data_IF_505688119460
#
_entry.id   IF_505688119460
#
_cell.length_a   1.000
_cell.length_b   1.000
_cell.length_c   1.000
_cell.angle_alpha   90.00
_cell.angle_beta   90.00
_cell.angle_gamma   90.00
#
_symmetry.space_group_name_H-M   'P 1'
#
loop_
_entity.id
_entity.type
_entity.pdbx_description
1 polymer ?
#
# COMPACT_ATOMS: atom_id res chain seq x y z
N UNK A 1 -54.64 -15.00 -14.69
CA UNK A 1 -54.79 -13.53 -14.44
C UNK A 1 -53.14 -12.80 -13.75
N UNK A 2 -53.04 -13.27 -12.67
CA UNK A 2 -51.96 -12.63 -12.19
C UNK A 2 -50.54 -12.87 -12.80
N UNK A 3 -50.18 -13.55 -13.44
CA UNK A 3 -49.31 -14.18 -14.70
C UNK A 3 -48.99 -13.51 -15.40
N UNK A 4 -50.13 -12.57 -15.99
CA UNK A 4 -49.92 -11.28 -16.94
C UNK A 4 -49.18 -10.03 -16.78
N UNK A 5 -49.70 -9.90 -15.28
CA UNK A 5 -49.78 -8.66 -14.80
C UNK A 5 -48.31 -8.29 -14.07
N UNK A 6 -47.69 -9.56 -13.86
CA UNK A 6 -46.12 -9.46 -13.18
C UNK A 6 -45.50 -9.65 -14.95
N UNK A 7 -45.95 -10.17 -16.09
CA UNK A 7 -44.83 -9.89 -17.00
C UNK A 7 -45.13 -8.47 -17.81
N UNK A 8 -46.45 -7.72 -17.86
CA UNK A 8 -46.24 -6.15 -18.15
C UNK A 8 -45.58 -5.37 -17.46
N UNK A 9 -45.51 -5.76 -15.99
CA UNK A 9 -44.84 -4.75 -15.09
C UNK A 9 -42.93 -4.90 -15.05
N UNK A 10 -42.53 -6.29 -15.80
CA UNK A 10 -40.87 -6.43 -15.49
C UNK A 10 -40.90 -6.04 -17.50
N UNK A 11 -41.65 -5.67 -18.02
CA UNK A 11 -41.12 -5.11 -19.37
C UNK A 11 -41.79 -3.72 -19.49
N UNK A 12 -42.39 -3.04 -18.55
CA UNK A 12 -42.33 -1.49 -18.31
C UNK A 12 -40.84 -0.90 -17.77
N UNK A 13 -40.43 -2.36 -16.22
CA UNK A 13 -39.17 -1.53 -16.00
C UNK A 13 -37.97 -1.73 -16.63
N UNK A 14 -37.90 -2.67 -17.76
CA UNK A 14 -36.90 -2.84 -18.77
C UNK A 14 -36.81 -1.53 -19.45
N UNK A 15 -38.07 -0.95 -19.97
CA UNK A 15 -37.45 0.49 -21.11
C UNK A 15 -37.61 1.75 -20.39
N UNK A 16 -38.11 1.84 -19.02
CA UNK A 16 -38.12 2.76 -18.14
C UNK A 16 -36.25 2.88 -17.97
N UNK A 17 -35.85 1.59 -17.73
CA UNK A 17 -34.43 1.87 -17.19
C UNK A 17 -33.53 1.64 -18.93
N UNK A 18 -33.71 1.60 -20.26
CA UNK A 18 -33.03 1.82 -20.91
C UNK A 18 -32.79 3.79 -21.41
N UNK A 19 -34.31 3.79 -20.70
CA UNK A 19 -34.39 5.35 -21.20
C UNK A 19 -33.62 6.28 -20.34
N UNK A 20 -33.04 6.06 -19.18
CA UNK A 20 -32.00 6.87 -18.02
C UNK A 20 -30.93 6.52 -18.36
N UNK A 21 -30.10 5.57 -19.31
CA UNK A 21 -28.78 5.64 -19.43
C UNK A 21 -27.77 6.30 -21.12
N UNK A 22 -29.08 6.84 -21.11
CA UNK A 22 -29.11 7.35 -22.90
C UNK A 22 -28.68 8.75 -22.92
N UNK A 23 -29.00 9.60 -21.52
CA UNK A 23 -29.26 11.33 -20.94
C UNK A 23 -28.19 11.99 -20.29
N UNK A 24 -27.19 11.22 -20.48
CA UNK A 24 -25.81 11.92 -20.09
C UNK A 24 -25.06 13.04 -21.26
N UNK A 25 -24.63 13.80 -20.72
CA UNK A 25 -23.88 15.32 -21.67
C UNK A 25 -22.59 14.47 -22.01
N UNK A 26 -22.97 14.78 -23.72
CA UNK A 26 -21.43 14.40 -24.34
C UNK A 26 -20.55 15.43 -24.12
N UNK A 27 -18.96 15.34 -22.92
CA UNK A 27 -18.42 16.34 -23.11
C UNK A 27 -17.49 16.79 -24.09
N UNK A 28 -18.00 18.06 -24.98
CA UNK A 28 -16.91 18.50 -26.20
C UNK A 28 -15.77 18.97 -25.90
N UNK A 29 -15.11 18.78 -26.26
CA UNK A 29 -13.63 19.84 -25.54
C UNK A 29 -13.47 21.20 -26.70
N UNK A 30 -13.77 22.19 -26.13
CA UNK A 30 -13.78 23.53 -26.82
C UNK A 30 -12.79 24.82 -26.36
N UNK A 31 -11.83 24.74 -27.41
CA UNK A 31 -10.67 26.05 -27.76
C UNK A 31 -10.01 26.48 -26.18
N UNK A 32 -8.83 26.93 -26.88
CA UNK A 32 -7.82 27.55 -26.08
C UNK A 32 -8.01 29.07 -25.98
N UNK A 33 -7.72 29.90 -24.60
CA UNK A 33 -6.66 30.88 -24.36
C UNK A 33 -7.49 32.68 -24.43
N UNK A 34 -7.27 33.66 -23.64
CA UNK A 34 -6.33 34.45 -24.30
C UNK A 34 -5.62 35.37 -22.91
N UNK A 35 -4.57 35.42 -23.01
CA UNK A 35 -3.06 35.80 -22.21
C UNK A 35 -3.99 37.56 -21.84
N UNK A 36 -3.68 38.34 -20.52
CA UNK A 36 -3.68 39.36 -20.72
C UNK A 36 -2.52 39.99 -21.00
N UNK A 37 -2.51 41.16 -21.87
CA UNK A 37 -1.40 41.61 -22.44
C UNK A 37 -0.57 43.32 -20.68
N UNK A 38 0.54 43.50 -21.19
CA UNK A 38 1.45 43.62 -19.85
C UNK A 38 0.62 45.24 -19.77
N UNK A 39 0.91 46.02 -18.44
CA UNK A 39 0.80 47.27 -18.13
C UNK A 39 2.32 47.75 -18.81
N UNK A 40 1.98 49.12 -19.33
CA UNK A 40 2.71 49.72 -19.85
C UNK A 40 3.20 50.74 -19.16
N UNK A 41 4.10 51.21 -18.56
CA UNK A 41 5.08 51.85 -17.93
C UNK A 41 6.30 52.81 -18.48
N UNK A 42 5.95 54.21 -19.18
CA UNK A 42 7.07 54.84 -20.19
C UNK A 42 7.73 55.49 -19.08
N UNK A 43 9.06 55.22 -18.99
CA UNK A 43 10.31 56.55 -18.35
C UNK A 43 11.52 56.41 -18.71
N UNK A 44 12.42 57.10 -19.88
CA UNK A 44 13.36 57.66 -19.87
C UNK A 44 14.64 57.01 -20.31
N UNK A 45 15.86 56.76 -20.92
CA UNK A 45 16.73 55.86 -21.05
C UNK A 45 17.91 56.66 -20.19
N UNK A 46 18.86 55.60 -19.84
CA UNK A 46 19.92 55.56 -19.43
C UNK A 46 21.38 54.31 -19.24
N UNK A 47 22.53 54.36 -19.87
CA UNK A 47 22.79 53.45 -20.77
C UNK A 47 22.66 52.34 -20.83
N UNK A 48 22.86 51.48 -22.20
CA UNK A 48 23.00 49.92 -22.29
C UNK A 48 24.24 49.30 -21.38
N UNK A 49 23.79 48.76 -20.18
CA UNK A 49 24.77 47.30 -20.11
C UNK A 49 24.25 46.44 -20.91
N UNK A 50 25.57 45.03 -21.12
CA UNK A 50 25.68 44.20 -21.67
C UNK A 50 24.81 43.28 -21.14
N UNK A 51 23.95 42.44 -22.27
CA UNK A 51 23.45 41.41 -21.49
C UNK A 51 24.41 40.15 -20.78
N UNK A 52 23.64 40.50 -19.33
CA UNK A 52 23.91 38.90 -18.69
C UNK A 52 23.27 37.52 -18.88
N UNK A 53 24.21 36.71 -19.52
CA UNK A 53 23.68 35.31 -20.17
C UNK A 53 22.79 34.94 -18.75
N UNK A 54 21.64 34.60 -19.35
CA UNK A 54 20.32 33.90 -18.75
C UNK A 54 20.84 32.41 -18.63
N UNK A 55 20.26 32.04 -17.03
CA UNK A 55 21.04 30.99 -16.36
C UNK A 55 20.14 30.40 -16.79
N UNK A 56 20.49 29.16 -17.71
CA UNK A 56 20.20 27.56 -18.34
C UNK A 56 19.23 26.94 -17.32
N UNK A 57 18.27 26.71 -17.62
CA UNK A 57 17.04 25.88 -16.61
C UNK A 57 17.92 24.37 -16.08
N UNK A 58 18.62 24.26 -15.31
CA UNK A 58 19.60 23.04 -15.16
C UNK A 58 17.60 21.89 -14.82
N UNK A 59 17.73 20.54 -15.69
CA UNK A 59 17.26 20.08 -15.51
C UNK A 59 16.99 19.37 -14.13
N UNK A 60 15.59 19.26 -13.86
CA UNK A 60 15.30 18.48 -12.40
C UNK A 60 16.13 17.19 -12.12
N UNK A 61 17.24 16.47 -11.29
CA UNK A 61 17.90 15.29 -11.64
C UNK A 61 16.19 14.32 -11.72
N UNK A 62 16.73 13.87 -12.86
CA UNK A 62 15.92 12.48 -13.12
C UNK A 62 16.22 11.41 -12.05
N UNK A 63 15.29 10.47 -11.28
CA UNK A 63 15.51 9.85 -10.10
C UNK A 63 16.68 9.02 -10.84
N UNK A 64 17.40 8.78 -9.67
CA UNK A 64 18.60 7.80 -10.79
C UNK A 64 17.58 6.07 -10.32
N UNK A 65 18.02 5.85 -11.16
CA UNK A 65 17.70 4.37 -10.71
C UNK A 65 18.60 3.50 -10.42
N UNK A 66 18.05 3.06 -8.82
CA UNK A 66 18.82 2.47 -8.31
C UNK A 66 18.11 0.93 -7.53
N UNK A 67 18.97 0.00 -8.02
CA UNK A 67 18.46 -1.44 -7.90
C UNK A 67 19.78 -2.20 -7.22
N UNK A 68 19.38 -2.85 -5.86
CA UNK A 68 20.42 -3.63 -5.48
C UNK A 68 20.16 -4.90 -4.77
N UNK A 69 21.04 -5.61 -4.69
CA UNK A 69 20.74 -7.26 -4.77
C UNK A 69 19.95 -7.70 -3.74
N UNK A 70 18.74 -8.13 -3.32
CA UNK A 70 17.97 -8.90 -2.22
C UNK A 70 18.02 -9.88 -2.83
N UNK A 71 18.26 -11.02 -2.04
CA UNK A 71 17.41 -12.68 -1.99
C UNK A 71 16.47 -12.05 -1.82
N UNK A 72 15.57 -13.71 -3.14
CA UNK A 72 14.30 -13.81 -3.19
C UNK A 72 14.11 -15.15 -2.57
N UNK A 73 13.20 -15.15 -1.43
CA UNK A 73 12.96 -15.98 -0.69
C UNK A 73 11.54 -16.77 -0.81
N UNK A 74 11.00 -17.48 -1.15
CA UNK A 74 9.59 -18.63 -0.60
C UNK A 74 9.13 -18.25 0.56
N UNK A 75 7.69 -17.24 1.31
CA UNK A 75 7.86 -18.45 2.72
C UNK A 75 7.31 -19.45 2.40
N UNK A 76 7.74 -19.88 4.07
CA UNK A 76 7.48 -21.57 4.09
C UNK A 76 6.38 -21.84 4.81
N UNK A 77 5.22 -21.07 5.44
CA UNK A 77 4.25 -21.54 5.67
C UNK A 77 3.06 -20.41 5.12
N UNK A 78 1.80 -20.61 5.13
CA UNK A 78 0.96 -20.37 4.50
C UNK A 78 0.65 -19.14 4.91
N UNK A 79 0.89 -18.17 5.91
CA UNK A 79 0.82 -16.97 6.13
C UNK A 79 1.98 -16.40 6.77
N UNK A 80 3.35 -16.47 5.91
CA UNK A 80 4.65 -15.82 6.35
C UNK A 80 5.70 -14.77 5.65
N UNK A 81 4.82 -14.63 4.71
CA UNK A 81 5.05 -13.49 4.06
C UNK A 81 5.81 -12.29 4.97
N UNK A 82 5.54 -11.88 6.04
CA UNK A 82 6.25 -10.32 6.91
C UNK A 82 7.40 -11.12 7.29
N UNK A 83 8.20 -12.65 8.00
CA UNK A 83 9.53 -12.85 7.86
C UNK A 83 9.65 -13.35 6.59
N UNK A 84 9.35 -13.96 5.81
CA UNK A 84 10.21 -14.33 4.28
C UNK A 84 10.61 -12.69 3.93
N UNK A 85 9.77 -11.93 3.86
CA UNK A 85 10.17 -10.51 3.82
C UNK A 85 11.37 -9.75 4.11
N UNK A 86 11.18 -10.05 6.16
CA UNK A 86 12.34 -9.57 7.10
C UNK A 86 13.60 -10.48 6.80
N UNK A 87 13.82 -11.73 6.00
CA UNK A 87 15.01 -12.23 5.61
C UNK A 87 15.38 -11.83 4.34
N UNK A 88 14.30 -11.97 3.47
CA UNK A 88 15.10 -10.65 2.32
C UNK A 88 15.52 -9.74 2.46
N UNK A 89 15.03 -8.65 3.36
CA UNK A 89 15.53 -7.31 3.77
C UNK A 89 17.14 -7.26 4.56
N UNK A 90 17.33 -8.69 5.53
CA UNK A 90 18.04 -8.74 6.74
C UNK A 90 18.99 -9.41 5.77
N UNK A 91 18.74 -10.55 4.58
CA UNK A 91 19.63 -10.84 3.79
C UNK A 91 20.41 -9.80 2.70
N UNK A 92 19.49 -8.55 1.95
CA UNK A 92 20.33 -8.17 1.26
C UNK A 92 20.83 -6.72 2.18
N UNK A 93 20.87 -6.86 3.57
CA UNK A 93 22.20 -6.35 4.16
C UNK A 93 23.27 -6.93 4.56
N UNK A 94 23.26 -8.11 4.19
CA UNK A 94 24.53 -9.03 4.60
C UNK A 94 23.92 -9.96 6.03
N UNK A 95 23.05 -9.56 6.40
CA UNK A 95 22.77 -10.13 7.93
C UNK A 95 21.91 -11.45 7.99
N UNK A 96 22.24 -12.64 7.78
CA UNK A 96 21.61 -13.97 7.96
C UNK A 96 20.40 -14.44 8.77
N UNK A 97 19.43 -14.50 8.45
CA UNK A 97 18.46 -15.35 9.11
C UNK A 97 17.44 -16.30 8.57
N UNK A 98 16.96 -17.37 9.25
CA UNK A 98 15.81 -18.06 8.35
C UNK A 98 14.68 -17.77 9.03
N UNK A 99 13.72 -17.71 7.87
CA UNK A 99 12.22 -17.88 8.32
C UNK A 99 12.12 -17.93 9.83
N UNK A 100 12.10 -19.47 9.85
CA UNK A 100 11.92 -20.59 11.39
C UNK A 100 12.68 -19.50 12.86
N UNK A 101 13.80 -19.32 12.50
CA UNK A 101 14.75 -18.17 13.58
C UNK A 101 13.83 -17.04 13.75
N UNK A 102 13.42 -16.51 12.48
CA UNK A 102 12.80 -15.07 12.61
C UNK A 102 11.07 -15.38 13.55
N UNK A 103 11.00 -16.05 13.09
CA UNK A 103 9.06 -16.77 13.52
C UNK A 103 9.82 -17.18 14.78
N UNK A 104 10.52 -17.73 15.31
CA UNK A 104 10.89 -17.77 16.94
C UNK A 104 11.16 -16.75 17.67
N UNK A 105 11.70 -15.50 17.48
CA UNK A 105 12.25 -15.05 18.25
C UNK A 105 11.11 -13.64 18.15
N UNK A 106 9.88 -13.44 17.27
CA UNK A 106 8.33 -12.90 17.95
C UNK A 106 8.02 -13.01 19.29
N UNK A 107 7.29 -12.01 19.64
CA UNK A 107 6.33 -12.66 20.34
C UNK A 107 5.31 -13.66 20.39
N UNK A 108 5.13 -14.65 21.22
CA UNK A 108 4.40 -15.81 21.06
C UNK A 108 2.57 -15.35 20.26
N UNK A 109 2.36 -16.08 19.03
CA UNK A 109 0.88 -15.52 18.53
C UNK A 109 -0.57 -15.26 19.59
N UNK A 110 -1.08 -14.81 18.74
CA UNK A 110 -2.71 -14.69 19.60
C UNK A 110 -3.35 -15.79 18.93
N UNK A 111 -3.77 -16.94 19.28
CA UNK A 111 -4.43 -17.76 18.68
C UNK A 111 -5.95 -17.87 18.66
N UNK A 112 -6.30 -17.13 19.19
CA UNK A 112 -7.51 -16.74 19.95
C UNK A 112 -8.64 -16.63 18.19
N UNK A 113 -9.17 -17.51 18.10
CA UNK A 113 -10.51 -17.64 16.85
C UNK A 113 -10.96 -16.16 16.74
N UNK A 114 -10.96 -15.85 15.73
CA UNK A 114 -11.77 -14.53 14.93
C UNK A 114 -13.10 -14.66 15.20
N UNK A 115 -14.14 -13.53 15.98
CA UNK A 115 -15.28 -13.19 16.18
C UNK A 115 -15.85 -12.93 14.88
N UNK A 116 -16.76 -13.72 13.94
CA UNK A 116 -17.26 -13.16 13.09
C UNK A 116 -18.50 -11.97 12.23
N UNK A 117 -18.37 -11.34 11.89
CA UNK A 117 -19.70 -10.57 11.55
C UNK A 117 -20.94 -11.47 10.52
N UNK A 118 -21.53 -11.03 10.17
CA UNK A 118 -22.63 -11.14 9.02
C UNK A 118 -21.72 -11.21 7.65
N UNK A 119 -22.11 -11.69 6.83
CA UNK A 119 -21.17 -11.53 4.87
C UNK A 119 -21.82 -10.47 4.84
N UNK A 120 -21.14 -9.52 4.11
CA UNK A 120 -21.25 -8.62 3.60
C UNK A 120 -21.28 -8.49 2.05
N UNK A 121 -21.68 -8.55 1.36
CA UNK A 121 -22.07 -8.49 -0.36
C UNK A 121 -20.92 -9.74 -0.51
N UNK A 122 -21.06 -10.76 -0.11
CA UNK A 122 -20.19 -11.89 -0.31
C UNK A 122 -18.74 -11.99 -0.08
N UNK A 123 -18.43 -10.80 1.09
CA UNK A 123 -17.16 -10.66 1.65
C UNK A 123 -17.03 -11.36 3.03
N UNK A 124 -16.26 -11.83 3.87
CA UNK A 124 -16.30 -12.07 5.41
C UNK A 124 -15.75 -11.04 6.08
N UNK A 125 -16.24 -10.99 6.97
CA UNK A 125 -16.30 -9.74 8.23
C UNK A 125 -15.72 -10.26 9.27
N UNK A 126 -14.69 -10.03 9.28
CA UNK A 126 -14.05 -10.02 11.02
C UNK A 126 -14.71 -8.68 11.67
N UNK A 127 -15.32 -8.90 13.00
CA UNK A 127 -15.90 -7.69 13.87
C UNK A 127 -14.82 -7.74 15.30
N UNK A 128 -13.97 -8.99 15.71
CA UNK A 128 -13.30 -8.93 16.14
C UNK A 128 -12.04 -9.64 16.50
N UNK A 129 -10.62 -9.57 16.79
CA UNK A 129 -9.63 -10.76 16.69
C UNK A 129 -8.75 -10.34 17.46
N UNK A 130 -7.25 -10.65 17.54
CA UNK A 130 -6.19 -10.32 17.88
C UNK A 130 -5.92 -8.94 17.22
N UNK A 131 -4.46 -8.36 18.60
CA UNK A 131 -3.78 -7.24 18.13
C UNK A 131 -2.25 -7.33 17.09
N UNK A 132 -2.39 -7.29 15.50
CA UNK A 132 -1.09 -7.31 15.01
C UNK A 132 0.26 -6.55 15.19
N UNK A 133 -0.11 -5.14 15.74
CA UNK A 133 0.28 -4.38 16.74
C UNK A 133 1.61 -4.87 17.43
N UNK A 134 0.79 -6.50 17.95
CA UNK A 134 1.24 -6.60 19.16
C UNK A 134 2.06 -7.95 18.95
N UNK A 135 1.75 -9.02 18.37
CA UNK A 135 1.95 -10.28 17.94
C UNK A 135 1.31 -10.57 17.11
N UNK A 136 1.85 -12.11 16.57
CA UNK A 136 1.14 -12.63 15.36
C UNK A 136 -0.01 -12.93 15.68
N UNK A 137 -1.14 -12.85 14.57
CA UNK A 137 -2.57 -12.84 15.19
C UNK A 137 -3.33 -14.48 14.10
N UNK A 138 -3.60 -15.21 14.87
CA UNK A 138 -3.91 -16.60 14.33
C UNK A 138 -3.05 -17.58 14.16
N UNK A 139 -3.41 -18.47 13.25
CA UNK A 139 -2.36 -19.48 12.93
C UNK A 139 -1.72 -19.42 11.64
N UNK A 140 -0.23 -19.35 11.49
CA UNK A 140 0.49 -19.21 10.72
C UNK A 140 0.81 -20.46 9.85
N UNK A 141 -0.03 -21.28 9.65
CA UNK A 141 -0.65 -22.40 8.70
C UNK A 141 -1.72 -22.43 8.75
N UNK A 142 -2.72 -21.50 8.84
CA UNK A 142 -3.49 -21.28 8.45
C UNK A 142 -4.24 -20.59 7.35
N UNK A 143 -4.94 -19.41 6.76
CA UNK A 143 -5.76 -19.08 5.81
C UNK A 143 -6.30 -18.16 6.48
N UNK A 144 -6.23 -17.20 5.29
CA UNK A 144 -6.38 -15.27 5.45
C UNK A 144 -7.82 -15.50 4.85
N UNK A 145 -8.17 -15.76 3.45
CA UNK A 145 -9.35 -16.03 3.13
C UNK A 145 -10.41 -16.76 3.67
N UNK A 146 -10.12 -17.60 4.62
CA UNK A 146 -10.91 -17.98 6.01
C UNK A 146 -10.09 -18.21 6.98
N UNK A 147 -10.43 -16.88 7.71
CA UNK A 147 -9.91 -16.32 8.67
C UNK A 147 -9.12 -17.27 10.30
N UNK A 148 -8.22 -18.21 10.28
CA UNK A 148 -7.80 -18.64 10.72
C UNK A 148 -6.31 -18.30 11.16
N UNK A 149 -5.76 -17.81 10.43
CA UNK A 149 -4.32 -16.87 10.88
C UNK A 149 -4.56 -15.59 9.92
N UNK A 150 -3.52 -14.44 10.41
CA UNK A 150 -4.34 -12.93 9.53
C UNK A 150 -2.89 -12.74 8.84
N UNK A 151 -1.63 -12.51 10.30
CA UNK A 151 -0.36 -11.62 10.30
C UNK A 151 -0.47 -11.54 11.28
N UNK A 152 1.15 -10.39 10.88
CA UNK A 152 1.82 -9.36 12.52
C UNK A 152 2.06 -8.02 11.35
N UNK A 153 2.03 -6.99 11.98
CA UNK A 153 2.41 -6.09 11.64
C UNK A 153 3.38 -5.12 12.07
N UNK A 154 3.69 -4.22 11.42
CA UNK A 154 5.47 -3.51 11.59
C UNK A 154 6.10 -3.55 13.00
N UNK A 155 5.27 -3.33 14.46
CA UNK A 155 6.28 -2.89 15.70
C UNK A 155 6.74 -4.03 16.62
N UNK A 156 6.14 -5.73 15.99
CA UNK A 156 6.93 -6.20 16.64
C UNK A 156 8.29 -6.89 15.96
N UNK A 157 8.20 -6.94 14.57
CA UNK A 157 9.33 -6.59 13.74
C UNK A 157 10.68 -6.10 13.64
N UNK A 158 9.97 -4.42 13.71
CA UNK A 158 10.87 -3.45 14.17
C UNK A 158 11.70 -3.88 15.49
N UNK A 159 10.95 -3.84 16.36
CA UNK A 159 11.91 -4.20 17.22
C UNK A 159 12.68 -5.42 17.52
N UNK A 160 12.41 -5.87 16.73
CA UNK A 160 12.88 -7.68 16.44
C UNK A 160 14.61 -6.47 15.70
N UNK A 161 14.38 -6.27 14.61
CA UNK A 161 15.29 -6.31 13.77
C UNK A 161 16.47 -4.80 14.28
N UNK A 162 15.76 -4.26 15.06
CA UNK A 162 16.48 -2.68 15.36
C UNK A 162 17.13 -3.72 16.68
N UNK A 163 17.13 -4.62 17.59
CA UNK A 163 17.47 -5.54 18.32
C UNK A 163 18.54 -6.40 17.90
N UNK A 164 18.06 -6.81 16.69
CA UNK A 164 19.44 -8.11 15.98
C UNK A 164 19.76 -8.15 14.62
N UNK A 165 20.28 -6.49 14.60
CA UNK A 165 21.59 -6.14 13.56
C UNK A 165 21.13 -4.50 13.01
N UNK A 166 19.72 -4.35 12.66
CA UNK A 166 19.67 -3.02 11.98
C UNK A 166 19.04 -1.98 13.78
N UNK A 167 19.64 -1.25 14.73
CA UNK A 167 19.21 -0.70 15.40
C UNK A 167 18.69 0.93 15.37
N UNK A 168 18.91 0.87 13.93
CA UNK A 168 18.39 2.30 13.57
C UNK A 168 17.50 2.30 12.17
N UNK A 169 16.98 1.29 12.16
CA UNK A 169 16.08 0.17 11.69
C UNK A 169 14.76 1.71 12.06
N UNK A 170 13.89 2.27 11.00
CA UNK A 170 12.43 2.76 11.23
C UNK A 170 11.68 2.10 11.08
N UNK A 171 9.95 2.54 11.00
CA UNK A 171 8.97 1.45 10.64
C UNK A 171 7.54 2.35 11.22
N UNK A 172 6.86 2.53 10.57
CA UNK A 172 5.57 2.99 10.90
C UNK A 172 4.62 2.79 9.60
N UNK A 173 3.15 4.21 9.67
CA UNK A 173 2.21 4.10 8.89
C UNK A 173 1.87 5.43 9.16
N UNK A 174 1.07 5.86 7.83
CA UNK A 174 0.36 6.94 7.57
C UNK A 174 1.26 7.77 6.76
N UNK A 175 0.72 8.65 5.56
CA UNK A 175 1.00 9.81 5.62
C UNK A 175 1.46 10.85 6.11
N UNK A 176 0.45 11.18 7.14
CA UNK A 176 0.57 12.67 8.12
C UNK A 176 1.52 12.01 8.88
N UNK A 177 1.92 11.17 9.45
CA UNK A 177 3.30 10.53 10.21
C UNK A 177 4.54 10.65 9.49
N UNK A 178 4.49 10.87 8.23
CA UNK A 178 5.91 10.85 7.48
C UNK A 178 6.00 9.50 6.46
N UNK A 179 5.43 8.66 6.56
CA UNK A 179 5.13 7.43 6.22
C UNK A 179 4.91 7.56 4.55
N UNK A 180 5.29 8.50 3.55
CA UNK A 180 4.90 9.01 2.79
C UNK A 180 5.30 7.61 1.28
N UNK A 181 5.28 7.31 0.25
CA UNK A 181 6.03 7.09 -1.20
C UNK A 181 7.07 8.15 -1.26
N UNK A 182 7.19 8.96 -0.84
CA UNK A 182 8.56 9.89 -1.41
C UNK A 182 9.77 9.58 -0.38
N UNK A 183 9.29 9.03 0.79
CA UNK A 183 10.01 8.52 1.85
C UNK A 183 10.51 7.33 1.74
N UNK A 184 9.99 6.27 1.23
CA UNK A 184 9.79 4.83 0.87
C UNK A 184 11.01 5.19 -0.29
N UNK A 185 10.96 5.71 -1.11
CA UNK A 185 11.59 5.98 -2.48
C UNK A 185 12.66 6.66 -1.90
N UNK A 186 12.85 7.53 -0.79
CA UNK A 186 14.62 8.04 -0.66
C UNK A 186 15.28 7.29 -0.07
N UNK A 187 14.32 6.21 0.89
CA UNK A 187 15.35 5.18 1.24
C UNK A 187 15.56 3.89 0.70
N UNK A 188 14.95 4.06 -0.74
CA UNK A 188 15.14 2.38 -1.92
C UNK A 188 16.43 3.06 -2.27
N UNK A 189 16.72 4.54 -2.92
CA UNK A 189 17.72 5.35 -3.19
C UNK A 189 18.50 5.30 -2.69
N UNK A 190 18.74 5.43 -1.51
CA UNK A 190 20.05 5.59 -0.24
C UNK A 190 20.47 3.80 -0.45
N UNK A 191 19.77 3.01 -0.97
CA UNK A 191 20.36 1.96 -0.52
C UNK A 191 19.64 0.73 0.06
N UNK A 192 18.94 1.22 1.33
CA UNK A 192 18.07 0.63 2.03
C UNK A 192 16.53 -0.54 1.43
N UNK A 193 16.87 -1.69 2.06
CA UNK A 193 15.73 -2.52 2.22
C UNK A 193 14.57 -1.93 2.78
N UNK A 194 12.85 -1.43 2.27
CA UNK A 194 11.94 -1.77 2.42
C UNK A 194 10.85 -2.62 2.53
N UNK A 195 10.62 -3.04 3.73
CA UNK A 195 9.35 -4.23 3.80
C UNK A 195 8.16 -2.81 3.30
N UNK A 196 7.33 -3.74 3.05
CA UNK A 196 5.80 -2.82 2.75
C UNK A 196 4.79 -4.04 2.85
N UNK A 197 3.48 -3.72 3.46
CA UNK A 197 2.53 -4.48 3.73
C UNK A 197 1.60 -3.58 2.46
N UNK A 198 1.03 -4.55 1.58
CA UNK A 198 0.29 -4.33 0.35
C UNK A 198 -0.94 -5.27 0.77
N UNK A 199 -1.40 -5.49 -0.51
CA UNK A 199 -2.48 -6.71 -0.70
C UNK A 199 -2.12 -7.59 -1.94
N UNK A 200 -2.40 -8.84 -2.36
CA UNK A 200 -1.88 -9.78 -3.02
C UNK A 200 -2.28 -9.36 -4.56
N UNK A 201 -1.13 -9.63 -5.09
CA UNK A 201 -1.33 -9.63 -6.93
C UNK A 201 -1.64 -7.69 -7.10
N UNK A 202 -1.27 -6.38 -6.31
CA UNK A 202 -1.48 -5.38 -6.10
C UNK A 202 -2.99 -4.97 -6.54
N UNK A 203 -3.87 -5.74 -5.86
CA UNK A 203 -5.28 -5.85 -5.77
C UNK A 203 -5.34 -4.49 -5.04
N UNK A 204 -6.72 -4.10 -4.75
CA UNK A 204 -7.79 -3.35 -4.10
C UNK A 204 -9.04 -3.89 -3.34
N UNK A 205 -8.78 -4.34 -2.78
CA UNK A 205 -9.61 -5.56 -1.78
C UNK A 205 -10.94 -4.68 -0.86
N UNK A 206 -11.70 -5.31 -0.44
CA UNK A 206 -12.29 -4.63 0.73
C UNK A 206 -11.28 -4.53 1.80
N UNK A 207 -11.27 -3.85 2.60
CA UNK A 207 -10.84 -3.18 3.71
C UNK A 207 -11.99 -3.11 4.72
N UNK A 208 -11.43 -3.81 5.69
CA UNK A 208 -12.71 -3.58 7.06
C UNK A 208 -11.78 -3.08 7.88
N UNK A 209 -12.31 -3.55 9.51
CA UNK A 209 -11.95 -3.00 10.60
C UNK A 209 -12.46 -3.85 11.61
N UNK A 210 -11.84 -4.60 12.52
CA UNK A 210 -12.21 -5.05 13.52
C UNK A 210 -11.65 -4.60 14.78
N UNK A 211 -12.52 -4.63 15.96
CA UNK A 211 -11.83 -4.20 17.53
C UNK A 211 -11.28 -5.53 17.63
N UNK A 212 -10.19 -4.96 18.64
CA UNK A 212 -9.45 -6.24 19.12
C UNK A 212 -9.68 -6.45 20.49
N UNK A 213 -9.56 -7.42 20.82
CA UNK A 213 -9.80 -8.28 22.27
C UNK A 213 -9.64 -7.42 23.67
N UNK A 214 -8.47 -7.06 23.72
CA UNK A 214 -7.83 -6.65 25.33
C UNK A 214 -8.03 -4.97 25.29
N UNK A 215 -7.71 -4.57 23.96
CA UNK A 215 -6.87 -2.83 23.94
C UNK A 215 -8.59 -1.90 23.39
N UNK A 216 -9.71 -3.06 23.12
CA UNK A 216 -10.61 -2.11 21.67
C UNK A 216 -10.13 -1.16 21.18
N UNK A 217 -9.04 -1.34 20.43
CA UNK A 217 -9.12 -0.19 19.37
C UNK A 217 -9.46 -1.01 18.05
N UNK A 218 -9.72 -0.49 17.19
CA UNK A 218 -9.53 -0.28 15.90
C UNK A 218 -8.70 -0.76 14.85
N UNK A 219 -8.35 -1.63 13.84
CA UNK A 219 -7.71 -2.61 12.98
C UNK A 219 -8.07 -2.51 11.72
N UNK A 220 -7.47 -1.79 11.20
CA UNK A 220 -7.87 -1.84 9.57
C UNK A 220 -7.32 -2.53 9.17
N UNK A 221 -8.18 -3.72 8.33
CA UNK A 221 -7.53 -5.13 7.94
C UNK A 221 -7.45 -5.49 6.48
N UNK A 222 -6.97 -6.16 6.05
CA UNK A 222 -7.28 -6.86 4.39
C UNK A 222 -7.12 -8.67 4.52
N UNK A 223 -8.45 -9.34 3.83
CA UNK A 223 -8.20 -10.67 4.17
C UNK A 223 -7.55 -11.49 2.92
N UNK A 224 -6.30 -10.65 1.92
CA UNK A 224 -5.84 -10.69 1.37
C UNK A 224 -4.39 -10.09 1.58
N UNK A 225 -3.89 -9.45 2.88
CA UNK A 225 -3.25 -8.54 3.13
C UNK A 225 -1.50 -9.33 3.02
N UNK A 226 -0.11 -8.94 2.62
CA UNK A 226 0.37 -9.62 2.03
C UNK A 226 1.64 -8.76 2.38
N UNK A 227 2.90 -8.78 2.47
CA UNK A 227 4.13 -8.14 2.78
C UNK A 227 5.44 -8.77 1.82
N UNK A 228 5.69 -7.52 1.03
CA UNK A 228 7.39 -7.95 0.49
C UNK A 228 8.68 -7.14 0.83
N UNK A 229 9.71 -7.59 0.05
CA UNK A 229 10.78 -6.21 0.34
C UNK A 229 10.81 -5.52 -0.97
N UNK A 230 10.42 -4.49 -1.22
CA UNK A 230 11.52 -3.59 -1.76
C UNK A 230 12.56 -3.73 -2.46
N UNK A 231 13.27 -3.20 -3.05
CA UNK A 231 14.99 -3.45 -3.35
C UNK A 231 15.80 -2.03 -4.62
N UNK A 232 14.39 -1.69 -4.95
CA UNK A 232 14.58 -0.82 -6.08
C UNK A 232 13.86 0.49 -5.75
N UNK A 233 14.12 1.11 -6.78
CA UNK A 233 13.50 2.87 -7.31
C UNK A 233 14.12 3.08 -8.41
N UNK A 234 12.62 3.74 -9.40
CA UNK A 234 13.44 4.31 -10.71
C UNK A 234 12.31 5.54 -11.30
N UNK A 235 12.11 5.63 -11.62
CA UNK A 235 11.23 7.57 -12.03
C UNK A 235 9.85 6.97 -12.25
N UNK A 236 9.93 5.59 -12.37
CA UNK A 236 8.40 5.38 -12.52
C UNK A 236 8.02 3.82 -12.00
N UNK A 237 8.72 3.27 -11.25
CA UNK A 237 8.80 1.85 -10.79
C UNK A 237 9.53 1.50 -9.77
N UNK A 238 9.27 0.56 -8.91
CA UNK A 238 9.81 -0.03 -7.42
C UNK A 238 9.97 -1.70 -7.88
N UNK A 239 11.10 -2.26 -7.72
CA UNK A 239 11.54 -3.33 -7.79
C UNK A 239 10.95 -3.52 -6.17
N UNK A 240 10.40 -5.11 -6.71
CA UNK A 240 9.62 -5.78 -5.34
C UNK A 240 10.05 -7.16 -5.20
N UNK A 241 10.66 -7.31 -4.25
CA UNK A 241 11.11 -9.41 -3.68
C UNK A 241 9.77 -9.67 -3.49
N UNK A 242 9.09 -10.73 -3.68
CA UNK A 242 7.88 -10.99 -3.33
C UNK A 242 7.86 -12.68 -2.81
N UNK A 243 7.28 -12.79 -1.48
CA UNK A 243 7.93 -14.52 -0.51
C UNK A 243 6.93 -15.28 -1.77
N UNK A 244 5.59 -15.17 -2.37
CA UNK A 244 4.92 -16.19 -3.11
C UNK A 244 4.99 -16.50 -4.18
#
# INVERSE_FOLDING_TARGET
MRSAILFLLALLALVAGAITVFASPTYKIAAARPTPAPLLAIGHPTPTLSPTPTPTPTAAPTPATVTFNVPVYKQLRNLDCETAALQMALGGLGINYTQNQLIAMQPPPDTRSPVMGHLSNGQKIVVQWGNPYKNFVGNIDGADLIPTGYGIYYPPLLALVQSHGVPNAEGGEGAANGWTPARIYAELAAGHPVMAWTETGWDRPYVGYWTTFDEKIRIRYSLIEHVVTLSGVSATQVRVNDPW
#
